data_IF_694221251672
#
_entry.id   IF_694221251672
#
_cell.length_a   1.000
_cell.length_b   1.000
_cell.length_c   1.000
_cell.angle_alpha   90.00
_cell.angle_beta   90.00
_cell.angle_gamma   90.00
#
_symmetry.space_group_name_H-M   'P 1'
#
loop_
_entity.id
_entity.type
_entity.pdbx_description
1 polymer ?
#
# COMPACT_ATOMS: atom_id res chain seq x y z
N UNK A 1 -23.71 12.47 24.31
CA UNK A 1 -24.38 10.84 24.45
C UNK A 1 -24.21 10.60 25.81
N UNK A 2 -25.71 10.58 26.23
CA UNK A 2 -26.01 10.29 28.06
C UNK A 2 -26.48 8.91 27.83
N UNK A 3 -25.40 8.34 28.85
CA UNK A 3 -24.81 6.39 29.28
C UNK A 3 -25.91 5.99 30.08
N UNK A 4 -27.27 5.56 29.22
CA UNK A 4 -28.32 5.03 29.64
C UNK A 4 -28.43 3.65 30.82
N UNK A 5 -27.04 3.24 31.47
CA UNK A 5 -27.16 2.09 32.15
C UNK A 5 -27.07 2.60 33.63
N UNK A 6 -27.82 1.87 34.23
CA UNK A 6 -28.82 2.36 35.50
C UNK A 6 -27.63 1.90 36.66
N UNK A 7 -26.08 0.89 36.51
CA UNK A 7 -25.37 0.40 37.14
C UNK A 7 -24.27 1.53 37.63
N UNK A 8 -23.83 2.37 36.79
CA UNK A 8 -22.86 3.28 36.72
C UNK A 8 -22.64 4.62 37.86
N UNK A 9 -24.50 4.85 38.08
CA UNK A 9 -24.36 6.19 38.61
C UNK A 9 -23.93 6.51 39.79
N UNK A 10 -23.13 6.04 40.72
CA UNK A 10 -22.40 6.17 41.96
C UNK A 10 -21.03 6.26 42.03
N UNK A 11 -20.33 6.36 41.16
CA UNK A 11 -18.79 6.60 41.26
C UNK A 11 -18.20 8.24 40.50
N UNK A 12 -17.46 8.92 41.53
CA UNK A 12 -17.37 10.57 41.41
C UNK A 12 -16.34 10.08 40.05
N UNK A 13 -17.24 11.55 38.71
CA UNK A 13 -17.00 11.66 37.68
C UNK A 13 -15.50 12.28 37.63
N UNK A 14 -14.65 11.80 38.18
CA UNK A 14 -13.36 12.68 37.88
C UNK A 14 -12.64 12.69 36.57
N UNK A 15 -12.83 11.52 36.08
CA UNK A 15 -12.55 11.39 34.68
C UNK A 15 -13.27 12.54 33.70
N UNK A 16 -14.56 12.70 33.91
CA UNK A 16 -15.48 13.63 32.95
C UNK A 16 -14.91 15.04 33.50
N UNK A 17 -14.81 15.55 34.73
CA UNK A 17 -14.23 16.77 35.24
C UNK A 17 -12.45 17.14 34.27
N UNK A 18 -11.91 16.45 34.49
CA UNK A 18 -10.33 16.27 33.57
C UNK A 18 -11.00 16.50 31.92
N UNK A 19 -11.45 15.62 31.64
CA UNK A 19 -11.74 15.82 30.14
C UNK A 19 -12.83 17.05 29.92
N UNK A 20 -13.43 17.57 30.60
CA UNK A 20 -14.16 19.01 30.25
C UNK A 20 -13.27 19.70 30.25
N UNK A 21 -12.36 20.25 31.11
CA UNK A 21 -11.15 20.91 31.54
C UNK A 21 -10.20 20.95 30.55
N UNK A 22 -10.14 19.69 29.69
CA UNK A 22 -9.01 19.85 28.69
C UNK A 22 -9.52 20.26 27.44
N UNK A 23 -11.13 19.62 26.98
CA UNK A 23 -12.02 20.33 26.27
C UNK A 23 -12.41 21.63 26.38
N UNK A 24 -12.42 22.31 27.23
CA UNK A 24 -12.33 23.83 27.45
C UNK A 24 -11.34 24.41 27.33
N UNK A 25 -9.80 24.44 27.36
CA UNK A 25 -8.75 24.50 26.82
C UNK A 25 -8.47 24.85 25.27
N UNK A 26 -8.93 23.64 25.00
CA UNK A 26 -8.86 23.46 23.04
C UNK A 26 -10.14 24.09 22.56
N UNK A 27 -11.04 24.31 23.32
CA UNK A 27 -12.18 25.28 22.71
C UNK A 27 -11.77 26.72 22.40
N UNK A 28 -11.48 27.18 23.15
CA UNK A 28 -11.07 28.61 22.98
C UNK A 28 -10.32 29.28 21.64
N UNK A 29 -10.50 28.50 20.67
CA UNK A 29 -10.49 28.42 18.99
C UNK A 29 -11.35 27.99 18.36
N UNK A 30 -12.40 27.35 18.36
CA UNK A 30 -13.48 27.26 17.08
C UNK A 30 -14.60 27.54 17.47
N UNK A 31 -15.08 28.10 16.57
CA UNK A 31 -16.86 28.42 16.26
C UNK A 31 -17.63 27.32 16.16
N UNK A 32 -18.89 27.59 16.60
CA UNK A 32 -19.63 26.30 16.58
C UNK A 32 -20.05 25.81 15.21
N UNK A 33 -19.79 25.20 14.88
CA UNK A 33 -20.78 24.28 13.87
C UNK A 33 -21.55 23.38 13.93
N UNK A 34 -22.74 24.12 13.70
CA UNK A 34 -24.15 23.49 13.37
C UNK A 34 -24.16 21.97 12.75
N UNK A 35 -24.42 20.72 12.93
CA UNK A 35 -24.26 19.92 12.56
C UNK A 35 -25.55 19.61 11.43
N UNK A 36 -25.58 19.98 10.22
CA UNK A 36 -26.26 20.18 9.32
C UNK A 36 -26.39 18.44 8.65
N UNK A 37 -27.20 17.75 8.67
CA UNK A 37 -27.42 16.24 8.38
C UNK A 37 -27.38 16.24 6.51
N UNK A 38 -26.43 15.42 6.16
CA UNK A 38 -26.16 15.73 4.37
C UNK A 38 -27.62 15.17 3.49
N UNK A 39 -28.12 16.22 3.45
CA UNK A 39 -28.92 15.69 2.26
C UNK A 39 -28.26 14.93 1.13
N UNK A 40 -29.19 13.90 0.81
CA UNK A 40 -28.45 13.79 -0.35
C UNK A 40 -28.24 13.60 -1.77
N UNK A 41 -28.37 14.58 -2.00
CA UNK A 41 -27.63 15.76 -3.25
C UNK A 41 -25.96 16.01 -3.63
N UNK A 42 -25.26 14.40 -3.05
CA UNK A 42 -24.36 13.99 -3.74
C UNK A 42 -23.91 14.22 -5.38
N UNK A 43 -23.72 15.40 -5.69
CA UNK A 43 -23.19 15.68 -7.18
C UNK A 43 -22.00 15.23 -7.40
N UNK A 44 -21.71 13.94 -8.12
CA UNK A 44 -20.21 13.79 -7.95
C UNK A 44 -19.20 14.64 -8.61
N UNK A 45 -19.81 15.76 -9.50
CA UNK A 45 -18.85 16.66 -10.50
C UNK A 45 -18.09 17.56 -9.68
N UNK A 46 -17.60 17.54 -8.76
CA UNK A 46 -17.21 19.10 -8.19
C UNK A 46 -16.49 18.47 -7.22
N UNK A 47 -15.96 17.21 -6.76
CA UNK A 47 -15.01 17.04 -5.61
C UNK A 47 -13.62 16.43 -5.81
N UNK A 48 -13.17 17.20 -7.16
CA UNK A 48 -11.83 17.07 -7.78
C UNK A 48 -11.13 18.31 -8.02
N UNK A 49 -11.67 19.15 -8.00
CA UNK A 49 -11.23 20.95 -7.88
C UNK A 49 -11.43 21.74 -7.08
N UNK A 50 -11.09 22.24 -6.12
CA UNK A 50 -10.93 23.59 -5.39
C UNK A 50 -10.24 22.60 -3.75
N UNK A 51 -9.14 22.96 -3.72
CA UNK A 51 -8.34 23.93 -2.74
C UNK A 51 -8.54 25.26 -2.73
N UNK A 52 -9.37 26.15 -2.86
CA UNK A 52 -9.37 27.76 -2.82
C UNK A 52 -10.61 28.31 -2.17
N UNK A 53 -10.43 29.16 -1.54
CA UNK A 53 -11.00 30.11 -0.25
C UNK A 53 -11.94 30.92 -1.08
N UNK A 54 -12.75 31.48 -0.40
CA UNK A 54 -13.80 32.38 -0.82
C UNK A 54 -15.09 32.14 -1.89
N UNK A 55 -15.95 33.27 -0.86
CA UNK A 55 -16.50 33.69 -2.38
C UNK A 55 -18.13 33.12 -2.73
N UNK A 56 -19.00 33.48 -2.50
CA UNK A 56 -20.05 34.42 -2.42
C UNK A 56 -21.38 34.12 -1.87
N UNK A 57 -22.33 34.85 -1.27
CA UNK A 57 -23.91 33.76 -0.75
C UNK A 57 -24.58 34.74 -1.54
N UNK A 58 -25.03 33.79 -2.57
CA UNK A 58 -26.39 34.60 -3.13
C UNK A 58 -27.55 33.45 -2.49
N UNK A 59 -28.84 34.10 -1.30
CA UNK A 59 -29.70 33.32 -1.53
C UNK A 59 -31.04 33.03 -2.20
N UNK A 60 -31.65 31.78 -2.44
CA UNK A 60 -32.61 31.94 -3.04
C UNK A 60 -33.53 30.41 -2.50
N UNK A 61 -34.95 30.57 -2.11
CA UNK A 61 -35.94 30.17 -1.54
C UNK A 61 -36.08 28.91 -1.34
N UNK A 62 -36.65 28.18 -0.41
CA UNK A 62 -37.20 26.25 -0.45
C UNK A 62 -37.81 26.50 -1.15
N UNK A 63 -37.94 25.38 -2.12
CA UNK A 63 -38.37 24.25 -2.97
C UNK A 63 -39.34 23.16 -2.19
N UNK A 64 -40.58 23.20 -2.20
CA UNK A 64 -41.16 21.90 -1.69
C UNK A 64 -40.58 20.49 -2.06
N UNK A 65 -40.52 19.14 -1.54
CA UNK A 65 -39.78 18.22 -1.90
C UNK A 65 -41.15 17.11 -2.65
N UNK A 66 -40.57 17.34 -3.92
CA UNK A 66 -41.04 15.98 -4.96
C UNK A 66 -40.53 15.02 -4.58
N UNK A 67 -41.45 13.66 -4.49
CA UNK A 67 -40.08 12.40 -4.31
C UNK A 67 -39.48 11.87 -5.34
N UNK A 68 -39.04 12.35 -5.77
CA UNK A 68 -38.15 11.60 -6.83
C UNK A 68 -37.20 10.11 -6.30
N UNK A 69 -38.15 9.25 -6.49
CA UNK A 69 -37.32 8.05 -6.01
C UNK A 69 -36.14 7.56 -6.91
N UNK A 70 -35.03 7.88 -5.90
CA UNK A 70 -33.91 7.18 -6.71
C UNK A 70 -33.50 6.13 -7.50
N UNK A 71 -33.01 6.04 -8.88
CA UNK A 71 -33.07 5.31 -9.69
C UNK A 71 -32.04 4.10 -9.24
N UNK A 72 -32.75 2.38 -8.87
CA UNK A 72 -31.85 1.49 -8.38
C UNK A 72 -31.00 1.31 -8.86
N UNK A 73 -29.73 2.01 -8.85
CA UNK A 73 -28.62 1.49 -10.09
C UNK A 73 -28.25 -0.04 -10.11
N UNK A 74 -28.70 -0.65 -10.86
CA UNK A 74 -28.34 -2.08 -11.37
C UNK A 74 -26.91 -2.63 -11.15
N UNK A 75 -27.29 -3.69 -9.75
CA UNK A 75 -25.87 -3.69 -9.29
C UNK A 75 -25.53 -4.94 -10.40
N UNK A 76 -24.00 -4.93 -10.46
CA UNK A 76 -23.75 -5.90 -11.84
C UNK A 76 -23.45 -7.85 -10.87
N UNK A 77 -23.84 -8.38 -11.82
CA UNK A 77 -24.25 -9.64 -10.94
C UNK A 77 -22.53 -10.43 -11.02
N UNK A 78 -22.58 -10.78 -9.60
CA UNK A 78 -21.20 -11.34 -8.80
C UNK A 78 -20.71 -12.07 -9.68
N UNK A 79 -20.78 -12.83 -11.10
CA UNK A 79 -19.87 -13.73 -11.79
C UNK A 79 -19.43 -12.76 -12.82
N UNK A 80 -20.37 -11.43 -13.08
CA UNK A 80 -19.20 -10.31 -14.04
C UNK A 80 -18.27 -9.57 -13.69
N UNK A 81 -17.86 -10.24 -12.28
CA UNK A 81 -16.51 -9.09 -11.59
C UNK A 81 -15.55 -10.00 -12.05
N UNK A 82 -15.51 -10.85 -12.72
CA UNK A 82 -14.76 -11.84 -12.28
C UNK A 82 -13.66 -12.25 -13.98
N UNK A 83 -13.20 -11.15 -14.48
CA UNK A 83 -12.96 -11.10 -15.84
C UNK A 83 -11.31 -11.70 -15.67
N UNK A 84 -10.96 -11.69 -16.73
CA UNK A 84 -9.45 -12.15 -16.69
C UNK A 84 -8.14 -11.45 -15.92
N UNK A 85 -8.76 -9.79 -16.54
CA UNK A 85 -7.61 -8.84 -15.91
C UNK A 85 -7.52 -8.83 -14.45
N UNK A 86 -8.67 -8.53 -13.79
CA UNK A 86 -9.28 -8.43 -12.54
C UNK A 86 -8.37 -9.92 -11.67
N UNK A 87 -8.71 -11.41 -12.38
CA UNK A 87 -7.59 -12.45 -11.60
C UNK A 87 -6.51 -11.90 -11.92
N UNK A 88 -5.95 -11.98 -12.61
CA UNK A 88 -4.23 -11.42 -12.58
C UNK A 88 -4.08 -10.36 -12.19
N UNK A 89 -4.55 -9.41 -11.87
CA UNK A 89 -4.11 -8.20 -10.67
C UNK A 89 -4.05 -8.67 -9.44
N UNK A 90 -5.19 -9.45 -9.11
CA UNK A 90 -5.20 -10.42 -7.45
C UNK A 90 -4.46 -11.13 -7.51
N UNK A 91 -3.74 -12.06 -8.74
CA UNK A 91 -2.57 -12.37 -8.46
C UNK A 91 -1.13 -11.87 -8.52
N UNK A 92 -1.08 -10.61 -9.15
CA UNK A 92 -0.25 -9.86 -8.80
C UNK A 92 0.09 -9.43 -7.59
N UNK A 93 -1.24 -9.33 -6.98
CA UNK A 93 -1.14 -8.69 -5.59
C UNK A 93 -0.66 -9.59 -4.54
N UNK A 94 -1.24 -11.10 -4.90
CA UNK A 94 -0.57 -12.04 -4.04
C UNK A 94 0.87 -12.34 -4.20
N UNK A 95 1.27 -12.21 -5.09
CA UNK A 95 3.06 -12.45 -5.64
C UNK A 95 3.87 -11.24 -4.88
N UNK A 96 3.51 -10.32 -5.24
CA UNK A 96 3.75 -8.92 -4.27
C UNK A 96 3.72 -9.08 -2.77
N UNK A 97 3.01 -9.03 -2.42
CA UNK A 97 2.49 -9.27 -1.11
C UNK A 97 3.34 -10.79 0.00
N UNK A 98 3.51 -11.70 -0.90
CA UNK A 98 4.36 -12.95 -0.53
C UNK A 98 5.56 -12.44 -0.62
N UNK A 99 6.36 -12.08 -1.83
CA UNK A 99 7.60 -11.76 -1.49
C UNK A 99 8.48 -10.57 -1.04
N UNK A 100 7.21 -9.84 -0.80
CA UNK A 100 7.28 -8.47 0.52
C UNK A 100 7.26 -8.95 1.71
N UNK A 101 5.92 -9.73 1.97
CA UNK A 101 6.24 -10.29 3.44
C UNK A 101 7.08 -11.05 3.39
N UNK A 102 7.55 -12.55 2.62
CA UNK A 102 8.55 -13.09 3.07
C UNK A 102 9.98 -12.37 3.69
N UNK A 103 10.44 -11.64 2.59
CA UNK A 103 11.60 -10.51 2.64
C UNK A 103 11.63 -9.66 4.07
N UNK A 104 10.47 -9.06 4.53
CA UNK A 104 10.43 -8.61 6.07
C UNK A 104 10.74 -9.09 6.86
N UNK A 105 9.99 -10.46 6.98
CA UNK A 105 10.58 -11.83 8.20
C UNK A 105 11.74 -12.26 7.81
N UNK A 106 12.19 -12.78 6.71
CA UNK A 106 13.73 -13.41 6.33
C UNK A 106 14.84 -12.30 6.79
N UNK A 107 14.72 -11.44 6.95
CA UNK A 107 15.65 -10.04 6.99
C UNK A 107 15.97 -9.70 8.54
N UNK A 108 14.25 -9.83 9.28
CA UNK A 108 14.97 -10.15 10.76
C UNK A 108 15.46 -10.89 11.16
N UNK A 109 15.56 -12.50 10.66
CA UNK A 109 15.83 -13.87 11.37
C UNK A 109 17.25 -13.30 10.77
N UNK A 110 17.61 -13.39 9.52
CA UNK A 110 18.81 -13.56 8.97
C UNK A 110 20.30 -12.07 9.38
N UNK A 111 19.48 -11.15 9.72
CA UNK A 111 20.40 -10.12 10.07
C UNK A 111 21.34 -10.19 11.30
N UNK A 112 20.43 -10.90 12.40
CA UNK A 112 21.05 -11.32 14.30
C UNK A 112 21.71 -13.27 13.81
N UNK A 113 21.14 -13.91 12.65
CA UNK A 113 22.08 -15.37 12.94
C UNK A 113 23.13 -14.97 12.81
N UNK A 114 24.08 -15.81 13.20
CA UNK A 114 25.75 -15.89 13.37
C UNK A 114 26.02 -16.08 11.94
N UNK A 115 27.48 -15.44 11.96
CA UNK A 115 28.29 -15.28 10.55
C UNK A 115 28.51 -16.95 10.33
N UNK A 116 28.80 -17.69 9.12
CA UNK A 116 29.46 -19.07 9.39
C UNK A 116 30.95 -18.49 9.63
N UNK A 117 31.55 -19.61 10.30
CA UNK A 117 32.87 -19.33 10.53
C UNK A 117 33.59 -19.51 8.84
N UNK A 118 34.70 -19.02 8.24
CA UNK A 118 35.12 -18.72 7.25
C UNK A 118 35.40 -20.16 6.02
N UNK A 119 36.11 -21.26 7.45
CA UNK A 119 36.54 -22.44 6.79
C UNK A 119 35.25 -23.30 6.10
N UNK A 120 34.07 -22.62 6.55
CA UNK A 120 33.15 -23.41 5.72
C UNK A 120 32.50 -22.73 4.57
N UNK A 121 33.36 -21.26 3.98
CA UNK A 121 33.07 -21.16 2.68
C UNK A 121 33.84 -21.83 1.37
N UNK A 122 33.18 -22.98 1.14
CA UNK A 122 33.73 -23.74 0.26
C UNK A 122 32.99 -23.55 -1.26
N UNK A 123 33.63 -22.09 -1.54
CA UNK A 123 33.24 -21.84 -3.61
C UNK A 123 32.21 -20.56 -3.59
N UNK A 124 31.94 -19.90 -4.41
CA UNK A 124 31.12 -18.86 -4.47
C UNK A 124 29.36 -19.31 -4.49
N UNK A 125 29.00 -20.27 -4.46
CA UNK A 125 27.42 -20.18 -4.19
C UNK A 125 26.94 -20.98 -2.48
N UNK A 126 28.42 -21.26 -1.59
CA UNK A 126 27.77 -21.53 -0.25
C UNK A 126 27.76 -20.05 0.60
N UNK A 127 26.71 -20.02 0.62
CA UNK A 127 26.53 -18.75 1.84
C UNK A 127 26.12 -19.54 2.79
N UNK A 128 26.39 -19.53 4.08
CA UNK A 128 26.59 -19.60 5.10
C UNK A 128 26.32 -18.86 6.65
N UNK A 129 24.95 -18.92 7.16
CA UNK A 129 24.58 -18.01 8.52
C UNK A 129 24.03 -17.13 7.51
N UNK A 130 24.29 -16.40 8.92
CA UNK A 130 23.64 -14.83 8.46
C UNK A 130 24.56 -13.44 8.92
N UNK A 131 24.16 -12.32 9.51
CA UNK A 131 25.05 -10.88 9.45
C UNK A 131 25.93 -10.89 11.05
N UNK A 132 25.53 -11.67 11.62
CA UNK A 132 25.51 -11.81 13.51
C UNK A 132 25.32 -10.66 13.88
N UNK A 133 24.62 -9.94 13.47
CA UNK A 133 24.00 -8.09 14.31
C UNK A 133 23.62 -8.66 15.49
N UNK A 134 23.62 -7.98 16.39
CA UNK A 134 23.29 -7.59 17.40
C UNK A 134 21.77 -7.08 17.32
N UNK A 135 20.91 -7.23 18.03
CA UNK A 135 19.18 -6.70 18.23
C UNK A 135 19.62 -5.54 17.76
N UNK A 136 20.10 -4.74 18.52
CA UNK A 136 20.63 -2.71 18.61
C UNK A 136 20.61 -2.54 17.26
N UNK A 137 21.82 -3.08 16.52
CA UNK A 137 21.92 -3.19 15.64
C UNK A 137 20.87 -3.02 13.76
N UNK A 138 20.21 -4.24 14.47
CA UNK A 138 18.80 -4.59 13.67
C UNK A 138 18.04 -3.41 13.75
N UNK A 139 17.48 -3.37 14.94
CA UNK A 139 17.13 -2.04 15.28
C UNK A 139 17.54 -0.18 14.73
N UNK A 140 18.75 -0.10 14.85
CA UNK A 140 19.19 1.04 14.15
C UNK A 140 19.09 0.57 12.31
N UNK A 141 19.39 -0.68 11.80
CA UNK A 141 19.41 -0.57 10.21
C UNK A 141 17.53 -0.48 9.77
N UNK A 142 16.63 -1.46 11.24
CA UNK A 142 15.14 -0.82 10.88
C UNK A 142 14.65 0.83 10.63
N UNK A 143 15.51 1.52 11.47
CA UNK A 143 15.47 2.62 12.02
C UNK A 143 15.40 3.54 10.60
N UNK A 144 16.92 3.54 10.23
CA UNK A 144 17.34 3.87 8.60
C UNK A 144 16.40 3.56 7.62
N UNK A 145 16.14 2.05 7.49
CA UNK A 145 15.04 1.81 6.20
C UNK A 145 13.68 2.87 6.68
N UNK A 146 13.14 3.24 7.70
CA UNK A 146 11.92 3.47 7.90
C UNK A 146 12.54 5.32 7.50
N UNK A 147 13.51 5.51 7.95
CA UNK A 147 14.04 7.28 7.53
C UNK A 147 14.32 7.72 5.95
N UNK A 148 14.61 6.42 5.53
CA UNK A 148 14.86 6.50 4.11
C UNK A 148 13.11 6.28 2.95
N UNK A 149 12.55 5.60 3.71
CA UNK A 149 10.98 5.24 3.26
C UNK A 149 10.01 6.33 3.71
N UNK A 150 9.97 7.00 4.69
CA UNK A 150 8.89 7.67 4.74
C UNK A 150 9.38 9.11 3.47
N UNK A 151 10.12 9.84 3.51
CA UNK A 151 10.99 10.64 2.69
C UNK A 151 10.34 10.25 1.49
N UNK A 152 10.61 9.22 0.86
CA UNK A 152 10.17 8.63 -0.59
C UNK A 152 8.78 8.58 -0.52
N UNK A 153 7.99 7.85 0.40
CA UNK A 153 6.77 7.78 0.19
C UNK A 153 5.84 9.74 -0.11
N UNK A 154 6.24 10.36 0.65
CA UNK A 154 5.36 11.82 0.97
C UNK A 154 6.37 12.30 -0.05
N UNK A 155 7.29 12.62 -0.79
CA UNK A 155 8.05 13.61 -1.82
C UNK A 155 8.32 12.92 -3.26
N UNK A 156 8.43 11.59 -3.17
CA UNK A 156 9.21 11.38 -4.03
C UNK A 156 7.88 10.59 -5.15
N UNK A 157 7.14 9.58 -3.90
CA UNK A 157 5.80 8.87 -5.01
C UNK A 157 5.29 9.94 -5.95
N UNK A 158 4.63 10.52 -5.34
CA UNK A 158 3.65 11.61 -5.99
C UNK A 158 4.11 12.19 -7.35
N UNK A 159 5.22 12.45 -7.09
CA UNK A 159 5.48 13.48 -7.93
C UNK A 159 6.35 12.92 -9.60
N UNK A 160 6.83 11.43 -8.97
CA UNK A 160 7.09 10.47 -10.24
C UNK A 160 5.56 8.86 -10.80
N UNK A 161 4.71 8.94 -9.77
CA UNK A 161 3.43 8.30 -10.60
C UNK A 161 2.74 9.30 -11.14
N UNK A 162 2.78 10.59 -11.09
CA UNK A 162 2.11 11.27 -11.77
C UNK A 162 2.73 11.19 -13.30
N UNK A 163 3.75 11.10 -13.20
CA UNK A 163 4.88 11.07 -14.65
C UNK A 163 4.68 9.97 -15.62
N UNK A 164 4.92 9.07 -14.45
CA UNK A 164 5.04 7.56 -15.07
C UNK A 164 3.36 7.10 -15.55
N UNK A 165 2.15 6.86 -14.64
CA UNK A 165 1.43 6.51 -14.67
C UNK A 165 1.64 4.95 -13.75
N UNK A 166 0.24 4.57 -13.44
CA UNK A 166 0.38 2.76 -12.55
C UNK A 166 1.02 2.13 -13.05
N UNK A 167 0.53 1.39 -14.50
CA UNK A 167 1.48 0.15 -14.69
C UNK A 167 3.00 0.21 -15.11
N UNK A 168 3.38 1.63 -15.63
CA UNK A 168 4.93 1.94 -15.87
C UNK A 168 5.45 1.76 -14.26
N UNK A 169 5.09 2.73 -13.54
CA UNK A 169 5.34 2.85 -12.33
C UNK A 169 5.67 1.14 -11.62
N UNK A 170 4.85 0.24 -11.48
CA UNK A 170 4.78 -1.15 -10.91
C UNK A 170 5.86 -1.88 -11.72
N UNK A 171 5.94 -1.93 -13.00
CA UNK A 171 7.17 -2.23 -14.38
C UNK A 171 8.24 -1.54 -13.85
N UNK A 172 8.84 -0.84 -13.21
CA UNK A 172 10.07 0.08 -13.13
C UNK A 172 10.48 -0.45 -11.96
N UNK A 173 9.55 -0.51 -10.97
CA UNK A 173 10.16 -0.69 -9.48
C UNK A 173 10.00 -1.91 -8.91
N UNK A 174 9.22 -2.57 -9.34
CA UNK A 174 9.59 -4.11 -9.21
C UNK A 174 10.94 -4.80 -9.87
N UNK A 175 11.45 -4.36 -10.53
CA UNK A 175 12.75 -5.21 -10.19
C UNK A 175 14.13 -4.59 -9.44
N UNK A 176 13.67 -3.64 -8.63
CA UNK A 176 14.86 -3.09 -7.54
C UNK A 176 14.50 -4.09 -6.37
N UNK A 177 13.26 -4.37 -6.18
CA UNK A 177 13.09 -6.04 -5.51
C UNK A 177 14.07 -7.29 -5.77
N UNK A 178 13.68 -7.43 -7.10
CA UNK A 178 14.82 -8.25 -7.50
C UNK A 178 16.04 -8.46 -7.17
N UNK A 179 16.30 -7.07 -7.65
CA UNK A 179 17.62 -7.07 -7.71
C UNK A 179 18.09 -7.14 -6.13
N UNK A 180 17.70 -6.52 -5.40
CA UNK A 180 17.72 -6.52 -4.02
C UNK A 180 18.09 -8.13 -3.20
N UNK A 181 17.14 -9.06 -4.19
CA UNK A 181 16.86 -10.23 -3.61
C UNK A 181 18.11 -11.39 -3.80
N UNK A 182 18.73 -10.95 -4.92
CA UNK A 182 19.81 -11.60 -5.39
C UNK A 182 21.16 -10.70 -4.48
N UNK A 183 21.47 -9.66 -4.29
CA UNK A 183 22.32 -9.31 -3.50
C UNK A 183 22.10 -9.47 -2.19
N UNK A 184 21.14 -9.93 -1.10
CA UNK A 184 21.30 -10.45 0.62
C UNK A 184 22.32 -10.76 0.43
N UNK A 185 22.38 -12.26 -0.48
CA UNK A 185 23.39 -12.89 0.25
C UNK A 185 24.97 -12.54 0.36
N UNK A 186 25.30 -11.47 -0.85
CA UNK A 186 26.45 -11.38 -1.15
C UNK A 186 26.95 -10.44 0.34
N UNK A 187 26.07 -10.06 0.92
CA UNK A 187 26.50 -9.26 2.43
C UNK A 187 26.93 -10.26 3.58
N UNK A 188 26.88 -11.63 3.42
CA UNK A 188 27.95 -12.76 4.19
C UNK A 188 29.48 -12.17 3.96
N UNK A 189 29.68 -12.00 2.29
CA UNK A 189 30.40 -12.04 2.00
C UNK A 189 31.76 -10.78 2.08
N UNK A 190 30.76 -10.01 2.79
CA UNK A 190 31.64 -8.72 3.63
C UNK A 190 32.01 -8.84 4.36
N UNK A 191 33.10 -8.24 4.78
CA UNK A 191 34.18 -8.28 5.75
C UNK A 191 33.29 -7.48 6.83
N UNK A 192 33.83 -8.05 8.04
CA UNK A 192 32.96 -7.58 9.29
C UNK A 192 33.33 -5.79 9.22
N UNK A 193 33.36 -5.17 9.06
CA UNK A 193 34.02 -3.86 9.18
C UNK A 193 32.86 -2.93 9.01
N UNK A 194 32.73 -1.91 10.30
CA UNK A 194 31.39 -1.14 10.19
C UNK A 194 31.53 -0.12 8.65
N UNK A 195 32.33 0.11 8.39
CA UNK A 195 32.29 1.36 7.31
C UNK A 195 32.31 0.43 5.99
N UNK A 196 32.21 -0.74 5.63
CA UNK A 196 32.15 -2.08 4.51
C UNK A 196 30.10 -2.30 4.44
N UNK A 197 30.35 -2.78 5.78
CA UNK A 197 28.91 -3.68 5.70
C UNK A 197 27.79 -2.43 5.82
N UNK A 198 27.76 -1.47 6.95
CA UNK A 198 26.58 -0.40 6.52
C UNK A 198 26.40 0.20 5.19
N UNK A 199 27.48 0.37 4.60
CA UNK A 199 26.62 0.78 3.05
C UNK A 199 26.31 0.21 2.19
N UNK A 200 27.02 -1.20 2.19
CA UNK A 200 26.64 -2.66 1.50
C UNK A 200 25.03 -2.81 2.00
N UNK A 201 24.28 -2.89 2.91
CA UNK A 201 23.55 -3.33 3.67
C UNK A 201 22.92 -1.91 3.68
N UNK A 202 22.86 -0.60 3.92
CA UNK A 202 22.17 0.31 3.25
C UNK A 202 21.23 0.54 1.18
N UNK A 203 22.58 0.29 0.55
CA UNK A 203 22.39 -0.18 -0.51
C UNK A 203 20.86 -1.13 -1.13
N UNK A 204 21.42 -2.09 -0.55
CA UNK A 204 20.39 -3.38 -0.83
C UNK A 204 19.01 -3.11 0.43
N UNK A 205 18.85 -2.06 0.92
CA UNK A 205 17.68 -2.10 1.70
C UNK A 205 17.11 -0.52 1.37
N UNK A 206 17.79 0.06 0.64
CA UNK A 206 17.27 1.31 -0.34
C UNK A 206 16.48 0.57 -1.82
N UNK A 207 17.43 -0.40 -2.46
CA UNK A 207 16.93 -1.15 -3.77
C UNK A 207 15.37 -1.53 -3.29
N UNK A 208 15.04 -2.31 -1.89
CA UNK A 208 14.30 -2.64 -1.35
C UNK A 208 12.69 -1.68 -0.72
N UNK A 209 13.19 -0.72 -0.25
CA UNK A 209 12.45 0.69 -0.12
C UNK A 209 11.74 0.97 -1.20
N UNK A 210 12.59 1.82 -1.98
CA UNK A 210 12.33 2.03 -3.21
C UNK A 210 11.17 0.98 -4.24
N UNK A 211 11.45 -0.25 -4.41
CA UNK A 211 10.50 -0.85 -4.95
C UNK A 211 8.83 -1.04 -4.07
N UNK A 212 9.12 -1.54 -2.91
CA UNK A 212 7.46 -1.36 -2.06
C UNK A 212 7.03 0.10 -2.17
N UNK A 213 7.97 1.12 -1.90
CA UNK A 213 7.26 2.35 -1.98
C UNK A 213 6.48 2.73 -3.13
N UNK A 214 6.88 1.95 -4.31
CA UNK A 214 5.87 2.43 -5.61
C UNK A 214 4.96 1.28 -5.70
N UNK A 215 5.41 -0.09 -5.41
CA UNK A 215 4.75 -1.41 -5.69
C UNK A 215 3.49 -1.22 -4.98
N UNK A 216 3.37 -0.64 -3.87
CA UNK A 216 2.13 -1.04 -2.75
C UNK A 216 0.86 -0.23 -3.27
N UNK A 217 1.23 1.07 -3.43
CA UNK A 217 0.18 2.17 -3.90
C UNK A 217 -0.14 1.78 -5.53
N UNK A 218 0.70 1.34 -6.45
CA UNK A 218 0.38 1.45 -7.39
C UNK A 218 -0.17 0.09 -8.07
N UNK A 219 -0.07 -1.23 -6.89
CA UNK A 219 -0.91 -2.43 -7.08
C UNK A 219 -2.67 -1.79 -6.93
N UNK A 220 -2.72 -0.83 -5.52
CA UNK A 220 -4.05 -0.68 -5.32
C UNK A 220 -4.57 0.12 -6.64
N UNK A 221 -4.29 0.84 -7.38
CA UNK A 221 -4.74 1.57 -8.05
C UNK A 221 -4.78 0.57 -9.49
N UNK A 222 -4.22 0.05 -9.49
CA UNK A 222 -4.13 -1.43 -10.44
C UNK A 222 -5.54 -1.96 -10.44
N UNK A 223 -6.09 -2.47 -8.84
CA UNK A 223 -6.87 -2.93 -8.70
C UNK A 223 -8.32 -1.95 -9.50
N UNK A 224 -7.85 -0.65 -9.30
CA UNK A 224 -9.28 0.27 -9.58
C UNK A 224 -9.04 0.43 -10.66
N UNK A 225 -7.81 0.70 -11.68
CA UNK A 225 -8.62 0.29 -13.25
C UNK A 225 -8.79 -0.90 -13.92
N UNK A 226 -8.85 -2.15 -12.99
CA UNK A 226 -9.37 -3.08 -13.61
C UNK A 226 -11.03 -3.17 -13.89
N UNK A 227 -11.60 -2.44 -12.62
CA UNK A 227 -13.18 -2.25 -12.13
C UNK A 227 -13.69 -1.01 -13.61
N UNK A 228 -15.16 -1.54 -13.77
CA UNK A 228 -15.74 -1.03 -14.96
C UNK A 228 -16.89 -0.47 -14.12
N UNK A 229 -17.20 -0.84 -13.14
CA UNK A 229 -18.38 -0.19 -12.78
C UNK A 229 -17.90 0.29 -10.78
N UNK A 230 -18.18 1.21 -10.45
CA UNK A 230 -17.89 1.76 -8.91
C UNK A 230 -18.53 0.26 -7.77
N UNK A 231 -19.51 0.32 -7.91
CA UNK A 231 -20.62 -0.86 -7.45
C UNK A 231 -20.08 -2.05 -7.14
N UNK A 232 -18.94 -2.23 -7.33
CA UNK A 232 -17.97 -3.66 -7.04
C UNK A 232 -16.85 -3.45 -6.72
N UNK A 233 -16.83 -2.06 -6.53
CA UNK A 233 -15.09 -1.70 -6.18
C UNK A 233 -14.98 -1.99 -4.37
N UNK A 234 -15.87 -1.75 -3.65
CA UNK A 234 -15.60 -2.71 -2.52
C UNK A 234 -15.67 -3.63 -2.00
N UNK A 235 -16.48 -4.90 -2.68
CA UNK A 235 -15.83 -6.22 -2.80
C UNK A 235 -14.64 -6.60 -3.52
N UNK A 236 -14.33 -5.64 -3.89
CA UNK A 236 -13.09 -6.31 -5.04
C UNK A 236 -11.50 -6.13 -4.12
N UNK A 237 -11.89 -5.04 -3.31
CA UNK A 237 -11.04 -4.18 -2.40
C UNK A 237 -10.95 -5.05 -0.93
N UNK A 238 -12.29 -5.71 -0.64
CA UNK A 238 -12.32 -6.87 0.46
C UNK A 238 -11.48 -8.05 0.11
N UNK A 239 -12.11 -8.82 -1.07
CA UNK A 239 -10.99 -9.76 -1.89
C UNK A 239 -9.83 -9.49 -2.10
N UNK A 240 -9.08 -8.85 -2.66
CA UNK A 240 -8.06 -8.02 -2.72
C UNK A 240 -7.08 -8.15 -1.11
N UNK A 241 -7.60 -7.77 -0.33
CA UNK A 241 -7.23 -8.18 0.61
C UNK A 241 -7.21 -9.14 1.59
N UNK A 242 -7.83 -9.66 1.42
CA UNK A 242 -8.16 -11.21 1.98
C UNK A 242 -6.90 -12.01 1.62
N UNK A 243 -6.61 -12.03 0.08
CA UNK A 243 -5.94 -12.22 -0.80
C UNK A 243 -4.05 -11.96 -0.11
N UNK A 244 -4.05 -10.34 -0.57
CA UNK A 244 -2.99 -9.93 0.28
C UNK A 244 -2.22 -10.51 1.54
N UNK A 245 -3.75 -10.49 2.63
CA UNK A 245 -3.77 -11.32 3.89
C UNK A 245 -3.17 -12.90 3.79
N UNK A 246 -3.74 -13.19 2.97
CA UNK A 246 -3.13 -14.82 2.93
C UNK A 246 -1.51 -15.15 2.74
N UNK A 247 -1.48 -13.99 1.18
CA UNK A 247 0.21 -14.06 1.11
C UNK A 247 0.86 -13.45 2.15
N UNK A 248 0.44 -12.56 3.11
CA UNK A 248 1.18 -12.02 4.24
C UNK A 248 1.66 -12.81 5.28
N UNK A 249 0.46 -14.02 5.82
CA UNK A 249 0.56 -15.48 5.98
C UNK A 249 1.71 -16.32 5.88
N UNK A 250 1.43 -16.85 4.41
CA UNK A 250 1.91 -18.02 3.49
C UNK A 250 3.64 -17.58 3.70
N UNK A 251 3.65 -15.89 2.75
CA UNK A 251 5.11 -15.61 2.35
C UNK A 251 6.24 -15.75 3.65
N UNK A 252 6.12 -15.54 5.10
CA UNK A 252 7.10 -15.49 5.97
C UNK A 252 6.73 -17.08 6.28
N UNK A 253 5.90 -18.10 6.67
CA UNK A 253 5.87 -19.52 6.78
C UNK A 253 7.11 -20.21 5.78
N UNK A 254 6.62 -20.09 4.20
CA UNK A 254 7.08 -21.06 3.24
C UNK A 254 8.72 -20.22 3.40
N UNK A 255 9.06 -19.08 3.19
CA UNK A 255 10.24 -18.40 3.72
C UNK A 255 11.10 -18.99 5.03
N UNK A 256 10.05 -19.04 6.24
CA UNK A 256 11.30 -19.14 7.46
C UNK A 256 11.68 -20.31 7.13
N UNK A 257 10.65 -21.46 6.84
CA UNK A 257 11.05 -22.63 6.25
C UNK A 257 12.27 -23.32 5.58
N UNK A 258 12.21 -22.47 4.47
CA UNK A 258 12.94 -22.37 3.53
C UNK A 258 14.28 -21.71 3.92
N UNK A 259 14.66 -20.82 4.93
CA UNK A 259 15.71 -20.34 5.13
C UNK A 259 16.26 -21.20 6.41
N UNK A 260 15.34 -21.78 7.20
CA UNK A 260 15.55 -23.22 7.95
C UNK A 260 16.52 -24.29 7.20
N UNK A 261 15.86 -24.30 6.27
CA UNK A 261 16.58 -25.65 5.28
C UNK A 261 17.99 -24.51 4.62
N UNK A 262 17.98 -23.61 4.49
CA UNK A 262 19.21 -23.21 3.84
C UNK A 262 20.41 -22.74 5.05
N UNK A 263 20.09 -22.91 6.44
CA UNK A 263 21.26 -22.58 7.27
C UNK A 263 21.26 -24.16 7.76
N UNK A 264 20.60 -25.51 7.48
CA UNK A 264 20.89 -26.44 7.63
C UNK A 264 21.96 -27.21 6.31
N UNK A 265 22.02 -26.17 5.41
CA UNK A 265 22.48 -27.29 4.13
C UNK A 265 23.35 -26.45 4.18
N UNK A 266 24.08 -25.30 4.84
CA UNK A 266 24.38 -23.81 4.05
C UNK A 266 24.86 -23.65 2.35
N UNK A 267 23.15 -23.33 1.91
CA UNK A 267 22.37 -22.99 1.15
C UNK A 267 21.45 -21.14 1.08
N UNK A 268 22.04 -20.55 2.41
CA UNK A 268 21.04 -19.57 2.88
C UNK A 268 20.79 -18.94 1.64
N UNK A 269 21.89 -18.40 0.39
CA UNK A 269 21.39 -17.71 -0.79
C UNK A 269 20.22 -18.27 -1.43
N UNK A 270 19.63 -19.59 -1.58
CA UNK A 270 19.07 -20.26 -2.30
C UNK A 270 17.67 -19.85 -1.82
N UNK A 271 17.23 -19.62 -0.31
CA UNK A 271 15.96 -19.13 -0.40
C UNK A 271 16.20 -17.27 -0.82
N UNK A 272 16.70 -16.56 -0.61
CA UNK A 272 17.09 -15.53 -1.15
C UNK A 272 17.09 -15.08 -2.49
N UNK A 273 17.39 -16.26 -3.84
CA UNK A 273 17.02 -16.63 -5.00
C UNK A 273 15.71 -16.97 -5.20
N UNK A 274 15.10 -18.04 -4.83
CA UNK A 274 14.00 -18.45 -4.48
C UNK A 274 12.64 -17.11 -4.64
N UNK A 275 12.94 -15.92 -3.79
CA UNK A 275 12.35 -14.72 -3.37
C UNK A 275 12.60 -13.99 -4.87
N UNK A 276 13.90 -14.00 -5.60
CA UNK A 276 14.21 -13.29 -6.31
C UNK A 276 13.63 -13.51 -7.52
N UNK A 277 13.15 -15.26 -7.78
CA UNK A 277 12.39 -15.63 -9.02
C UNK A 277 10.98 -15.48 -8.80
N UNK A 278 10.50 -15.69 -7.52
CA UNK A 278 9.06 -15.04 -7.08
C UNK A 278 8.96 -13.86 -8.05
N UNK A 279 9.71 -12.88 -7.01
CA UNK A 279 9.07 -11.89 -7.46
C UNK A 279 9.55 -11.10 -9.46
N UNK A 280 10.36 -11.92 -9.88
CA UNK A 280 10.69 -11.95 -11.53
C UNK A 280 9.41 -12.60 -12.21
N UNK A 281 8.70 -13.47 -11.42
CA UNK A 281 7.29 -14.00 -11.74
C UNK A 281 6.48 -12.98 -11.49
N UNK A 282 6.73 -12.01 -10.42
CA UNK A 282 5.56 -11.34 -10.13
C UNK A 282 5.81 -10.00 -11.44
N UNK A 283 6.83 -9.93 -11.25
CA UNK A 283 7.62 -8.76 -12.72
C UNK A 283 6.64 -8.96 -13.84
N UNK A 284 6.61 -10.56 -14.11
CA UNK A 284 6.54 -10.86 -15.77
C UNK A 284 4.57 -10.91 -15.91
N UNK A 285 4.35 -11.09 -14.54
CA UNK A 285 2.77 -11.22 -14.63
C UNK A 285 2.38 -9.36 -15.01
N UNK A 286 2.76 -8.79 -14.28
CA UNK A 286 2.78 -7.53 -15.02
C UNK A 286 2.16 -6.95 -16.08
N UNK A 287 3.15 -7.75 -17.18
CA UNK A 287 3.07 -7.55 -18.74
C UNK A 287 1.53 -8.06 -19.32
N UNK A 288 0.99 -9.05 -18.32
CA UNK A 288 -0.08 -9.68 -19.07
C UNK A 288 -1.16 -8.87 -18.68
N UNK A 289 -1.15 -8.27 -17.80
CA UNK A 289 -2.11 -7.11 -17.69
C UNK A 289 -2.07 -6.14 -18.46
N UNK A 290 -4.06 -6.04 -19.02
CA UNK A 290 -4.53 -5.19 -19.55
C UNK A 290 -4.62 -3.97 -18.53
N UNK A 291 -4.34 -2.70 -18.72
CA UNK A 291 -4.61 -1.68 -18.04
C UNK A 291 -6.00 -1.04 -18.86
N UNK A 292 -7.16 -1.67 -18.20
CA UNK A 292 -8.51 -1.19 -18.71
C UNK A 292 -8.66 0.23 -18.74
N UNK A 293 -9.49 1.17 -19.69
CA UNK A 293 -9.50 2.52 -19.56
C UNK A 293 -10.24 2.86 -17.97
N UNK A 294 -9.31 2.79 -17.07
CA UNK A 294 -10.18 3.12 -15.57
C UNK A 294 -11.33 3.95 -15.62
N UNK A 295 -12.36 3.55 -14.77
CA UNK A 295 -13.01 4.87 -14.41
C UNK A 295 -12.80 6.28 -14.59
N UNK A 296 -11.37 7.12 -14.16
CA UNK A 296 -10.96 8.57 -14.14
C UNK A 296 -11.17 8.47 -15.77
N UNK A 297 -10.87 7.22 -16.75
CA UNK A 297 -10.43 8.11 -18.03
C UNK A 297 -11.96 7.75 -18.94
N UNK A 298 -12.69 7.26 -18.55
CA UNK A 298 -14.09 7.05 -18.96
C UNK A 298 -15.01 8.29 -18.53
N UNK A 299 -14.51 8.74 -17.13
CA UNK A 299 -15.26 9.92 -16.57
C UNK A 299 -14.72 11.74 -17.57
N UNK A 300 -13.49 11.13 -17.59
CA UNK A 300 -12.92 12.63 -18.26
C UNK A 300 -13.30 12.49 -19.88
N UNK A 301 -13.21 11.00 -20.05
CA UNK A 301 -13.92 11.16 -21.80
C UNK A 301 -15.14 11.84 -22.30
N UNK A 302 -16.48 11.27 -20.97
CA UNK A 302 -17.44 11.43 -20.87
C UNK A 302 -17.85 13.05 -20.63
N UNK A 303 -16.67 13.78 -19.68
CA UNK A 303 -17.45 15.08 -19.33
C UNK A 303 -16.85 15.97 -20.30
N UNK A 304 -15.68 15.62 -21.29
CA UNK A 304 -15.25 16.30 -22.83
C UNK A 304 -16.52 16.18 -23.51
N UNK A 305 -17.17 15.08 -23.51
CA UNK A 305 -18.09 14.80 -24.62
C UNK A 305 -19.09 15.44 -24.36
N UNK A 306 -19.49 15.61 -22.83
CA UNK A 306 -20.87 16.58 -22.62
C UNK A 306 -20.74 18.15 -22.96
N UNK A 307 -19.21 18.51 -22.24
CA UNK A 307 -19.67 19.92 -22.52
C UNK A 307 -19.27 19.77 -24.15
N UNK A 308 -18.36 19.46 -24.77
CA UNK A 308 -18.60 19.68 -26.18
C UNK A 308 -20.26 19.32 -26.88
N UNK A 309 -20.61 19.17 -26.10
CA UNK A 309 -22.30 19.02 -26.64
C UNK A 309 -23.57 20.46 -26.74
N UNK A 310 -22.54 21.10 -25.40
CA UNK A 310 -23.41 22.14 -25.01
C UNK A 310 -22.56 23.44 -25.69
N UNK A 311 -21.56 23.61 -25.93
CA UNK A 311 -21.19 24.48 -26.58
C UNK A 311 -21.42 23.98 -28.16
N UNK A 312 -22.33 23.51 -28.80
CA UNK A 312 -23.11 23.31 -29.97
C UNK A 312 -24.63 23.52 -30.27
N UNK A 313 -24.95 23.40 -28.86
CA UNK A 313 -26.56 24.18 -28.70
C UNK A 313 -26.70 25.41 -28.41
N UNK A 314 -25.83 26.49 -28.11
CA UNK A 314 -26.06 27.91 -27.97
C UNK A 314 -25.47 28.60 -29.30
N UNK A 315 -25.75 28.31 -30.18
CA UNK A 315 -25.63 29.42 -31.93
C UNK A 315 -26.44 29.36 -32.41
#
# INVERSE_FOLDING_TARGET
MDETHESAKSRSDWGRKAGRALWRYFKYGRSSHNYHPIDGTYDVGTAGESIDLERSVQGSLPATPSSAQAPRRKRMPFRQIWTRNVLLTLLTHFVLAMHLSSFNALTFVFLPTPRAPEETRRGFFHFGGGLGMPSSKVGFATAIIGLLGLPLQILVYPRVHFRLGTLKSLRSFIPFSLLAYILVPFLTLVPNRAYLVWPALAAVFSLQVISRTFALPAGIILVNNTVSDPSVLGTLHGVAQSVVSCARTLGPVIGGWGLGMGLKYNIVGAVWWALAVLALLGWGLTWTIFEGRGIEKKKVEQNHANGGSEHRTSR
#
